data_IF_966834251173
#
_entry.id   IF_966834251173
#
_cell.length_a   1.000
_cell.length_b   1.000
_cell.length_c   1.000
_cell.angle_alpha   90.00
_cell.angle_beta   90.00
_cell.angle_gamma   90.00
#
_symmetry.space_group_name_H-M   'P 1'
#
loop_
_entity.id
_entity.type
_entity.pdbx_description
1 polymer ?
#
# COMPACT_ATOMS: atom_id res chain seq x y z
N UNK A 1 -47.56 17.70 -33.58
CA UNK A 1 -47.65 17.34 -32.10
C UNK A 1 -47.72 15.69 -31.73
N UNK A 2 -46.67 15.59 -31.25
CA UNK A 2 -45.73 15.37 -30.67
C UNK A 2 -44.41 14.75 -30.56
N UNK A 3 -42.99 15.61 -30.58
CA UNK A 3 -41.71 14.69 -29.58
C UNK A 3 -41.80 13.46 -28.64
N UNK A 4 -40.85 13.45 -28.84
CA UNK A 4 -39.44 13.09 -28.93
C UNK A 4 -39.01 11.45 -28.78
N UNK A 5 -37.33 11.78 -29.31
CA UNK A 5 -37.03 10.48 -28.84
C UNK A 5 -36.43 10.29 -27.69
N UNK A 6 -36.89 8.79 -27.41
CA UNK A 6 -36.05 8.70 -25.62
C UNK A 6 -35.49 7.73 -25.73
N UNK A 7 -33.96 8.17 -25.85
CA UNK A 7 -33.00 7.75 -25.50
C UNK A 7 -32.67 8.07 -24.23
N UNK A 8 -33.07 7.22 -22.90
CA UNK A 8 -32.48 7.53 -22.14
C UNK A 8 -30.96 6.99 -21.38
N UNK A 9 -30.28 8.67 -21.63
CA UNK A 9 -29.06 8.49 -21.18
C UNK A 9 -29.16 8.40 -19.69
N UNK A 10 -28.42 6.84 -19.21
CA UNK A 10 -28.35 6.48 -17.91
C UNK A 10 -27.06 7.73 -17.82
N UNK A 11 -27.33 8.50 -16.77
CA UNK A 11 -26.40 9.46 -16.13
C UNK A 11 -26.57 8.86 -15.17
N UNK A 12 -25.73 7.97 -14.98
CA UNK A 12 -25.34 7.11 -13.54
C UNK A 12 -23.81 8.37 -13.19
N UNK A 13 -24.61 9.59 -12.55
CA UNK A 13 -24.24 9.93 -11.12
C UNK A 13 -23.81 9.36 -10.27
N UNK A 14 -22.27 8.62 -10.99
CA UNK A 14 -21.65 7.68 -9.95
C UNK A 14 -21.79 8.38 -8.48
N UNK A 15 -22.38 7.71 -7.26
CA UNK A 15 -22.03 7.72 -5.85
C UNK A 15 -20.12 7.44 -5.70
N UNK A 16 -19.23 8.90 -6.04
CA UNK A 16 -18.01 8.22 -5.22
C UNK A 16 -18.17 8.27 -4.21
N UNK A 17 -18.51 7.67 -3.73
CA UNK A 17 -18.32 7.75 -2.18
C UNK A 17 -16.61 7.90 -1.51
N UNK A 18 -16.30 8.84 -1.88
CA UNK A 18 -14.70 9.42 -0.92
C UNK A 18 -14.37 8.88 0.10
N UNK A 19 -14.25 7.94 0.56
CA UNK A 19 -13.86 7.82 2.24
C UNK A 19 -12.98 9.28 2.45
N UNK A 20 -13.27 9.82 3.84
CA UNK A 20 -12.77 10.50 4.18
C UNK A 20 -11.17 10.28 4.04
N UNK A 21 -10.20 11.31 3.31
CA UNK A 21 -8.78 10.92 2.85
C UNK A 21 -7.77 11.14 4.46
N UNK A 22 -6.54 10.48 4.43
CA UNK A 22 -6.14 10.38 5.44
C UNK A 22 -5.33 12.34 5.83
N UNK A 23 -5.87 12.65 6.84
CA UNK A 23 -5.31 13.82 7.01
C UNK A 23 -4.09 14.25 7.32
N UNK A 24 -3.35 13.66 7.23
CA UNK A 24 -1.38 13.41 7.14
C UNK A 24 -1.42 13.34 6.19
N UNK A 25 -1.62 12.56 5.20
CA UNK A 25 -1.24 11.86 4.13
C UNK A 25 0.16 12.45 3.46
N UNK A 26 0.98 11.94 3.20
CA UNK A 26 2.28 12.54 2.54
C UNK A 26 2.46 12.49 0.92
N UNK A 27 1.74 11.39 0.13
CA UNK A 27 1.94 11.08 -0.69
C UNK A 27 0.47 10.01 -1.04
N UNK A 28 -0.31 10.59 -2.09
CA UNK A 28 -1.48 10.04 -2.80
C UNK A 28 -1.11 8.76 -3.93
N UNK A 29 -1.99 8.08 -4.00
CA UNK A 29 -2.16 7.09 -5.32
C UNK A 29 -3.72 6.89 -5.88
N UNK A 30 -4.04 6.63 -7.20
CA UNK A 30 -5.22 7.04 -7.35
C UNK A 30 -5.26 5.31 -7.95
N UNK A 31 -6.26 4.44 -7.85
CA UNK A 31 -6.20 3.02 -7.96
C UNK A 31 -6.69 2.91 -9.28
N UNK A 32 -6.48 2.05 -9.97
CA UNK A 32 -6.12 1.26 -11.52
C UNK A 32 -6.45 0.48 -11.51
N UNK A 33 -7.05 -0.37 -12.32
CA UNK A 33 -7.75 -1.82 -12.99
C UNK A 33 -6.56 -2.85 -13.06
N UNK A 34 -6.97 -3.65 -11.76
CA UNK A 34 -5.99 -4.49 -12.44
C UNK A 34 -4.72 -4.07 -11.15
N UNK A 35 -4.77 -3.17 -10.02
CA UNK A 35 -3.61 -2.96 -9.21
C UNK A 35 -3.95 -3.98 -7.88
N UNK A 36 -2.77 -3.58 -7.33
CA UNK A 36 -2.99 -4.90 -5.85
C UNK A 36 -1.81 -4.58 -4.76
N UNK A 37 -2.00 -4.18 -3.63
CA UNK A 37 -1.11 -3.79 -2.75
C UNK A 37 0.07 -3.73 -2.78
N UNK A 38 1.01 -4.83 -3.41
CA UNK A 38 2.18 -5.25 -3.52
C UNK A 38 2.67 -4.29 -5.02
N UNK A 39 2.06 -4.26 -5.47
CA UNK A 39 2.29 -3.66 -7.31
C UNK A 39 2.07 -2.09 -6.91
N UNK A 40 1.04 -1.43 -6.33
CA UNK A 40 1.48 -0.25 -6.23
C UNK A 40 2.39 0.08 -4.80
N UNK A 41 2.35 -0.50 -3.93
CA UNK A 41 4.01 -0.38 -3.24
C UNK A 41 4.92 -0.80 -3.80
N UNK A 42 5.39 -1.54 -4.47
CA UNK A 42 6.84 -1.75 -5.62
C UNK A 42 6.99 -0.64 -6.36
N UNK A 43 5.70 -0.24 -7.22
CA UNK A 43 5.95 0.88 -7.74
C UNK A 43 6.58 2.46 -7.47
N UNK A 44 5.92 2.16 -6.40
CA UNK A 44 5.37 3.69 -5.69
C UNK A 44 6.52 3.70 -4.55
N UNK A 45 7.75 2.83 -4.03
CA UNK A 45 8.19 3.18 -2.83
C UNK A 45 7.59 2.65 -1.58
N UNK A 46 6.40 2.38 -1.08
CA UNK A 46 5.70 2.03 0.11
C UNK A 46 5.82 0.71 0.30
N UNK A 47 6.11 0.56 1.83
CA UNK A 47 5.88 -0.57 2.24
C UNK A 47 4.51 -0.75 2.10
N UNK A 48 4.21 -2.31 2.04
CA UNK A 48 2.98 -2.81 1.69
C UNK A 48 2.21 -3.10 3.48
N UNK A 49 2.92 -3.24 4.21
CA UNK A 49 2.38 -3.37 5.59
C UNK A 49 1.77 -1.30 6.24
N UNK A 50 2.62 -0.78 5.56
CA UNK A 50 2.34 0.72 5.85
C UNK A 50 0.90 1.20 4.97
N UNK A 51 0.83 0.79 4.00
CA UNK A 51 -0.21 1.15 2.85
C UNK A 51 -1.45 0.88 3.50
N UNK A 52 -1.46 -0.59 3.64
CA UNK A 52 -2.45 -1.12 4.60
C UNK A 52 -2.90 -0.64 5.68
N UNK A 53 -1.79 -0.34 6.91
CA UNK A 53 -2.25 0.29 8.24
C UNK A 53 -2.73 1.67 7.93
N UNK A 54 -2.22 2.36 7.25
CA UNK A 54 -2.79 3.85 6.93
C UNK A 54 -4.30 4.07 6.42
N UNK A 55 -4.63 2.78 5.27
CA UNK A 55 -5.76 3.15 4.52
C UNK A 55 -6.49 1.75 5.40
N UNK A 56 -7.44 2.43 6.77
CA UNK A 56 -8.06 1.54 7.28
C UNK A 56 -8.98 0.65 6.67
N UNK A 57 -9.62 0.93 5.55
CA UNK A 57 -10.86 0.37 5.12
C UNK A 57 -9.88 -0.88 4.30
N UNK A 58 -8.83 -1.19 3.73
CA UNK A 58 -8.30 -1.79 3.29
C UNK A 58 -8.11 -3.08 3.80
N UNK A 59 -8.90 -4.43 3.48
CA UNK A 59 -8.84 -5.97 3.98
C UNK A 59 -7.28 -6.13 4.47
N UNK A 60 -7.04 -7.26 5.24
CA UNK A 60 -6.26 -7.88 5.04
C UNK A 60 -5.04 -8.46 3.96
N UNK A 61 -6.30 -9.25 2.62
CA UNK A 61 -5.84 -9.56 1.56
C UNK A 61 -5.69 -8.55 0.98
N UNK A 62 -5.57 -7.53 0.72
CA UNK A 62 -5.76 -6.59 -0.17
C UNK A 62 -7.23 -6.71 -1.52
N UNK A 63 -7.80 -7.64 -1.16
CA UNK A 63 -8.85 -7.73 -2.00
C UNK A 63 -10.28 -6.78 -2.71
N UNK A 64 -9.93 -5.73 -1.77
CA UNK A 64 -10.95 -4.60 -2.02
C UNK A 64 -10.78 -3.57 -2.35
N UNK A 65 -9.64 -3.22 -3.39
CA UNK A 65 -8.80 -1.89 -3.88
C UNK A 65 -10.51 -1.46 -4.79
N UNK A 66 -11.09 -0.72 -4.73
CA UNK A 66 -11.98 0.19 -5.61
C UNK A 66 -11.21 1.20 -6.37
N UNK A 67 -11.40 0.65 -8.14
CA UNK A 67 -11.09 1.71 -9.12
C UNK A 67 -11.55 3.21 -8.82
N UNK A 68 -10.56 4.26 -8.64
CA UNK A 68 -10.53 5.45 -8.56
C UNK A 68 -10.63 5.82 -7.03
N UNK A 69 -10.15 4.44 -6.16
CA UNK A 69 -9.95 5.00 -5.13
C UNK A 69 -8.84 5.39 -4.39
N UNK A 70 -8.84 6.48 -3.60
CA UNK A 70 -7.53 7.29 -3.75
C UNK A 70 -7.29 6.89 -1.86
N UNK A 71 -5.57 6.08 -2.05
CA UNK A 71 -5.31 5.75 -1.57
C UNK A 71 -4.17 6.91 -0.87
N UNK A 72 -3.80 6.41 0.45
CA UNK A 72 -2.29 7.09 1.10
C UNK A 72 -1.22 5.87 1.12
N UNK A 73 -0.33 6.12 0.85
CA UNK A 73 0.78 5.73 0.41
C UNK A 73 1.94 5.41 1.64
N UNK A 74 2.07 6.83 2.65
CA UNK A 74 2.18 7.36 3.48
C UNK A 74 1.91 8.86 4.48
N UNK A 75 2.53 8.70 5.98
CA UNK A 75 2.17 9.72 6.36
C UNK A 75 3.13 10.20 7.22
N UNK A 76 3.25 11.74 6.66
CA UNK A 76 3.71 12.80 7.43
C UNK A 76 5.06 12.60 8.51
N UNK A 77 6.35 12.04 8.47
CA UNK A 77 6.96 12.27 9.37
C UNK A 77 6.93 10.67 9.96
N UNK A 78 6.21 9.28 9.10
CA UNK A 78 6.01 8.56 8.86
C UNK A 78 6.40 7.54 8.06
N UNK A 79 6.62 8.63 6.65
CA UNK A 79 6.95 7.55 5.22
C UNK A 79 7.89 6.91 4.99
N UNK A 80 7.69 5.55 5.13
CA UNK A 80 9.21 4.66 4.33
C UNK A 80 8.97 5.15 2.98
N UNK A 81 10.31 5.25 2.80
CA UNK A 81 10.67 5.18 1.27
C UNK A 81 11.99 4.81 0.45
N UNK A 82 12.70 4.11 1.65
CA UNK A 82 13.64 3.20 1.48
C UNK A 82 13.13 2.31 1.77
N UNK A 83 12.62 0.89 0.36
CA UNK A 83 11.96 -0.30 0.88
C UNK A 83 12.78 -1.35 -0.10
N UNK A 84 12.44 -2.43 0.12
CA UNK A 84 12.86 -3.92 -0.37
C UNK A 84 11.53 -4.69 -0.49
N UNK A 85 11.80 -4.67 -2.27
CA UNK A 85 10.84 -6.35 -2.83
C UNK A 85 11.32 -7.67 -2.18
N UNK A 86 10.69 -8.60 -1.68
CA UNK A 86 10.75 -9.35 -1.16
C UNK A 86 10.84 -10.71 -2.58
N UNK A 87 12.18 -11.16 -2.37
CA UNK A 87 12.17 -11.83 -3.67
C UNK A 87 12.14 -13.73 -3.17
N UNK A 88 12.00 -14.88 -3.88
CA UNK A 88 12.11 -16.20 -3.72
C UNK A 88 13.14 -16.54 -3.03
N UNK A 89 13.12 -17.21 -1.44
CA UNK A 89 14.19 -17.59 -0.90
C UNK A 89 14.88 -16.86 0.23
N UNK A 90 14.63 -15.49 0.14
CA UNK A 90 14.81 -14.46 1.18
C UNK A 90 14.42 -14.96 2.36
N UNK A 91 14.96 -14.11 3.58
CA UNK A 91 14.89 -14.14 4.55
C UNK A 91 15.46 -12.63 5.34
N UNK A 92 14.54 -12.32 6.28
CA UNK A 92 15.03 -11.16 6.99
C UNK A 92 16.29 -10.22 7.19
N UNK A 93 17.50 -11.70 7.58
CA UNK A 93 18.88 -11.40 8.08
C UNK A 93 19.55 -10.94 6.61
N UNK A 94 19.18 -11.81 5.59
CA UNK A 94 19.63 -11.31 4.42
C UNK A 94 19.21 -10.00 3.37
N UNK A 95 18.15 -10.02 3.95
CA UNK A 95 17.62 -8.57 3.46
C UNK A 95 18.02 -7.15 4.08
N UNK A 96 18.18 -7.65 5.36
CA UNK A 96 18.97 -6.87 6.47
C UNK A 96 20.38 -6.17 6.08
N UNK A 97 21.17 -7.56 5.47
CA UNK A 97 22.45 -7.13 5.38
C UNK A 97 22.78 -6.49 4.21
N UNK A 98 21.85 -6.92 3.10
CA UNK A 98 21.76 -6.26 1.81
C UNK A 98 21.72 -4.70 1.89
N UNK A 99 20.09 -4.42 2.46
CA UNK A 99 19.99 -3.04 2.27
C UNK A 99 20.50 -2.22 3.31
N UNK A 100 21.52 -2.78 4.41
CA UNK A 100 22.35 -1.35 5.56
C UNK A 100 21.74 -1.67 6.41
N UNK A 101 20.87 -2.50 6.88
CA UNK A 101 20.12 -2.40 7.88
C UNK A 101 20.53 -3.61 9.32
N UNK A 102 19.81 -3.51 10.09
CA UNK A 102 19.30 -4.75 11.37
C UNK A 102 18.53 -5.66 11.31
N UNK A 103 18.68 -6.76 11.32
CA UNK A 103 17.03 -7.41 11.43
C UNK A 103 16.37 -6.73 12.53
N UNK A 104 17.03 -6.30 13.94
CA UNK A 104 15.74 -5.79 14.82
C UNK A 104 15.52 -4.39 14.15
N UNK A 105 15.84 -3.76 13.21
CA UNK A 105 15.36 -2.24 12.94
C UNK A 105 14.33 -2.80 12.02
N UNK A 106 14.85 -4.00 10.83
CA UNK A 106 14.24 -4.70 9.91
C UNK A 106 12.52 -4.86 10.49
N UNK A 107 12.74 -5.62 11.79
CA UNK A 107 11.16 -6.02 12.00
C UNK A 107 10.55 -4.85 12.80
N UNK A 108 11.35 -3.72 13.51
CA UNK A 108 10.90 -2.06 14.14
C UNK A 108 9.66 -1.46 12.88
N UNK A 109 10.26 -1.86 11.91
CA UNK A 109 9.74 -1.20 10.85
C UNK A 109 8.83 -1.73 9.65
N UNK A 110 8.77 -3.15 9.82
CA UNK A 110 7.66 -4.03 9.79
C UNK A 110 7.23 -4.87 10.63
N UNK A 111 5.98 -4.29 11.39
CA UNK A 111 5.05 -5.09 12.21
C UNK A 111 4.83 -5.99 12.33
N UNK A 112 4.09 -6.16 11.04
CA UNK A 112 3.24 -7.75 10.44
C UNK A 112 4.24 -8.54 9.91
N UNK A 113 5.53 -8.53 10.27
CA UNK A 113 6.36 -9.25 9.99
C UNK A 113 6.99 -9.99 11.09
N UNK A 114 6.75 -11.53 11.39
CA UNK A 114 7.06 -12.08 12.82
C UNK A 114 8.45 -12.41 12.88
N UNK A 115 8.92 -13.01 14.44
CA UNK A 115 9.97 -12.78 14.80
C UNK A 115 10.96 -13.95 14.15
N UNK A 116 10.06 -14.46 13.53
CA UNK A 116 10.68 -15.78 12.78
C UNK A 116 11.07 -15.76 11.11
N UNK A 117 10.68 -14.47 10.89
CA UNK A 117 10.78 -14.12 9.20
C UNK A 117 10.12 -14.85 8.51
N UNK A 118 9.24 -16.13 9.22
CA UNK A 118 8.57 -17.03 8.38
C UNK A 118 7.05 -16.18 7.46
N UNK A 119 6.77 -15.31 7.74
CA UNK A 119 5.23 -15.15 7.06
C UNK A 119 5.37 -13.84 6.02
N UNK A 120 7.03 -13.57 5.40
CA UNK A 120 7.04 -12.94 4.52
C UNK A 120 7.03 -13.77 3.02
N UNK A 121 6.88 -13.03 1.83
CA UNK A 121 6.29 -13.99 0.41
C UNK A 121 6.88 -13.14 -0.50
N UNK A 122 7.50 -13.45 -1.55
CA UNK A 122 7.76 -12.76 -3.01
C UNK A 122 6.99 -11.87 -3.47
N UNK A 123 7.27 -10.62 -3.39
CA UNK A 123 6.10 -9.51 -4.12
C UNK A 123 6.11 -8.59 -2.94
N UNK A 124 5.90 -8.94 -1.67
CA UNK A 124 5.72 -8.14 -0.43
C UNK A 124 6.28 -7.10 -0.18
N UNK A 125 6.27 -6.38 0.31
CA UNK A 125 7.02 -4.60 0.04
C UNK A 125 7.83 -4.06 1.56
N UNK A 126 9.15 -4.44 2.25
CA UNK A 126 9.14 -4.14 3.34
C UNK A 126 9.88 -2.28 3.11
N UNK A 127 9.46 -2.00 4.77
CA UNK A 127 10.56 -0.98 4.94
C UNK A 127 11.96 -1.23 5.39
N UNK A 128 12.82 -1.10 4.57
CA UNK A 128 14.08 -1.39 4.79
C UNK A 128 14.91 -0.31 4.97
N UNK A 129 14.68 1.05 5.72
CA UNK A 129 15.51 2.13 6.03
C UNK A 129 16.38 1.61 7.13
N UNK A 130 17.56 1.76 7.06
CA UNK A 130 19.01 1.90 8.05
C UNK A 130 18.88 2.11 9.38
N UNK A 131 17.26 3.04 9.63
CA UNK A 131 17.26 4.13 10.93
C UNK A 131 15.37 3.36 10.99
N UNK A 132 15.03 3.39 12.76
CA UNK A 132 13.83 3.32 13.12
C UNK A 132 12.89 4.37 11.99
N UNK A 133 11.99 3.74 10.96
CA UNK A 133 10.57 4.60 11.02
C UNK A 133 9.39 3.59 11.25
N UNK A 134 8.76 4.59 11.94
CA UNK A 134 7.61 4.02 12.74
C UNK A 134 6.20 3.73 11.59
N UNK A 135 6.10 3.08 10.98
CA UNK A 135 5.27 2.80 10.10
C UNK A 135 3.96 2.17 10.59
#
# INVERSE_FOLDING_TARGET
MFILSGLALFISAGFHFSAAQVANCARNYTVHLGDTCDAISAAHNSSTYQLASVNTNINVGCTNLALGEVLCLGITGQDCTDTYVVASGDNCVAIAAAEGTTYDILLANNPNVDATCANIYPGEVLCAAPAEVYV
#
